data_IF_052159659103
#
_entry.id   IF_052159659103
#
_cell.length_a   1.000
_cell.length_b   1.000
_cell.length_c   1.000
_cell.angle_alpha   90.00
_cell.angle_beta   90.00
_cell.angle_gamma   90.00
#
_symmetry.space_group_name_H-M   'P 1'
#
loop_
_entity.id
_entity.type
_entity.pdbx_description
1 polymer ?
#
# COMPACT_ATOMS: atom_id res chain seq x y z
N UNK A 1 -1.64 -12.95 -26.03
CA UNK A 1 -1.22 -11.32 -26.27
C UNK A 1 -2.09 -11.02 -24.65
N UNK A 2 -0.70 -10.24 -23.85
CA UNK A 2 -1.16 -9.89 -22.58
C UNK A 2 -2.41 -8.89 -22.47
N UNK A 3 -4.16 -8.93 -22.15
CA UNK A 3 -4.50 -7.73 -22.97
C UNK A 3 -4.27 -6.55 -21.89
N UNK A 4 -4.11 -5.22 -21.89
CA UNK A 4 -4.15 -4.05 -21.44
C UNK A 4 -5.23 -3.77 -20.69
N UNK A 5 -5.78 -3.92 -19.43
CA UNK A 5 -6.38 -3.29 -18.28
C UNK A 5 -6.08 -1.87 -17.95
N UNK A 6 -7.27 -1.04 -18.67
CA UNK A 6 -7.42 0.08 -18.13
C UNK A 6 -7.75 0.19 -16.66
N UNK A 7 -6.46 0.90 -15.69
CA UNK A 7 -7.16 1.06 -14.12
C UNK A 7 -7.20 1.98 -13.87
N UNK A 8 -9.02 2.35 -13.90
CA UNK A 8 -9.38 3.67 -13.13
C UNK A 8 -9.00 4.43 -11.66
N UNK A 9 -8.37 5.49 -12.25
CA UNK A 9 -7.56 5.62 -10.08
C UNK A 9 -8.79 6.07 -9.09
N UNK A 10 -9.69 6.22 -9.62
CA UNK A 10 -10.90 6.35 -9.12
C UNK A 10 -11.64 4.95 -8.23
N UNK A 11 -10.24 4.18 -7.62
CA UNK A 11 -11.07 3.40 -6.72
C UNK A 11 -11.60 3.54 -5.55
N UNK A 12 -11.71 4.31 -4.96
CA UNK A 12 -11.91 4.44 -3.62
C UNK A 12 -12.91 5.50 -3.92
N UNK A 13 -14.20 6.58 -3.27
CA UNK A 13 -14.78 7.46 -3.22
C UNK A 13 -14.57 8.05 -1.80
N UNK A 14 -14.52 7.17 -1.17
CA UNK A 14 -14.50 7.42 0.75
C UNK A 14 -13.33 7.87 1.31
N UNK A 15 -13.28 8.78 2.37
CA UNK A 15 -12.14 9.07 3.34
C UNK A 15 -12.44 8.32 4.75
N UNK A 16 -11.35 7.99 4.81
CA UNK A 16 -11.00 7.86 6.63
C UNK A 16 -12.22 7.85 7.28
N UNK A 17 -11.96 9.40 7.07
CA UNK A 17 -13.49 10.43 8.03
C UNK A 17 -14.70 10.08 8.09
N UNK A 18 -14.49 9.59 6.78
CA UNK A 18 -16.48 9.34 6.39
C UNK A 18 -16.65 8.22 6.91
N UNK A 19 -15.72 7.35 6.59
CA UNK A 19 -15.75 5.61 7.51
C UNK A 19 -16.21 5.64 8.89
N UNK A 20 -15.02 6.16 9.34
CA UNK A 20 -15.85 6.56 10.96
C UNK A 20 -17.20 7.59 11.76
N UNK A 21 -17.21 7.83 10.64
CA UNK A 21 -18.53 8.59 10.86
C UNK A 21 -19.65 7.85 10.63
N UNK A 22 -19.50 6.74 9.54
CA UNK A 22 -20.29 6.31 9.23
C UNK A 22 -20.67 4.86 10.10
N UNK A 23 -19.17 4.56 10.89
CA UNK A 23 -19.09 3.06 11.56
C UNK A 23 -19.99 3.48 12.98
N UNK A 24 -19.71 5.04 13.77
CA UNK A 24 -20.08 6.03 14.89
C UNK A 24 -21.59 5.51 14.54
N UNK A 25 -22.17 6.14 13.32
CA UNK A 25 -23.38 5.78 12.70
C UNK A 25 -24.73 4.27 12.99
N UNK A 26 -23.21 3.60 12.85
CA UNK A 26 -23.88 2.36 12.48
C UNK A 26 -23.82 1.46 14.27
N UNK A 27 -23.30 2.12 15.13
CA UNK A 27 -22.88 1.67 16.87
C UNK A 27 -24.11 2.37 17.12
N UNK A 28 -24.40 3.74 17.15
CA UNK A 28 -25.68 4.51 17.28
C UNK A 28 -26.89 3.73 17.32
N UNK A 29 -26.88 2.56 16.54
CA UNK A 29 -28.00 2.22 16.28
C UNK A 29 -28.87 2.21 14.63
N UNK A 30 -27.98 3.07 13.86
CA UNK A 30 -28.67 2.89 12.25
C UNK A 30 -28.26 1.88 11.57
N UNK A 31 -28.90 1.53 10.99
CA UNK A 31 -29.00 0.40 9.79
C UNK A 31 -27.67 0.73 9.12
N UNK A 32 -27.03 -0.59 9.00
CA UNK A 32 -25.54 -0.53 7.68
C UNK A 32 -25.84 -0.31 6.36
N UNK A 33 -27.46 -0.59 6.29
CA UNK A 33 -28.01 0.14 4.64
C UNK A 33 -27.97 2.05 4.58
N UNK A 34 -28.44 2.38 5.81
CA UNK A 34 -28.85 3.45 5.64
C UNK A 34 -27.71 4.68 5.60
N UNK A 35 -26.73 3.83 6.47
CA UNK A 35 -25.36 4.50 6.76
C UNK A 35 -24.59 4.44 5.51
N UNK A 36 -24.74 3.08 4.90
CA UNK A 36 -23.86 3.15 3.59
C UNK A 36 -24.34 4.54 2.34
N UNK A 37 -25.71 4.23 2.50
CA UNK A 37 -26.69 5.29 1.72
C UNK A 37 -26.21 7.23 1.84
N UNK A 38 -26.09 6.68 3.34
CA UNK A 38 -26.00 8.42 3.76
C UNK A 38 -24.32 8.52 3.22
N UNK A 39 -23.35 8.24 3.86
CA UNK A 39 -22.12 8.57 3.86
C UNK A 39 -20.88 8.31 2.25
N UNK A 40 -22.53 7.33 1.39
CA UNK A 40 -21.75 7.26 -0.60
C UNK A 40 -20.71 6.21 -0.20
N UNK A 41 -20.70 5.37 0.74
CA UNK A 41 -20.10 4.06 0.97
C UNK A 41 -20.76 2.59 0.38
N UNK A 42 -20.28 2.20 -0.31
CA UNK A 42 -21.20 0.95 -1.00
C UNK A 42 -20.75 0.06 0.90
N UNK A 43 -22.22 -0.35 0.62
CA UNK A 43 -22.91 -1.65 1.83
C UNK A 43 -21.77 -2.77 2.33
N UNK A 44 -21.04 -3.46 1.09
CA UNK A 44 -20.42 -4.30 1.13
C UNK A 44 -18.82 -4.13 1.88
N UNK A 45 -18.66 -2.95 1.69
CA UNK A 45 -17.69 -2.10 1.94
C UNK A 45 -18.07 -2.07 3.18
N UNK A 46 -18.81 -1.10 4.17
CA UNK A 46 -19.04 -0.60 5.58
C UNK A 46 -19.73 -1.66 6.28
N UNK A 47 -20.10 -3.34 5.56
CA UNK A 47 -19.95 -4.73 6.24
C UNK A 47 -19.33 -5.02 6.72
N UNK A 48 -18.38 -5.25 5.81
CA UNK A 48 -16.20 -5.60 6.00
C UNK A 48 -16.06 -4.79 7.13
N UNK A 49 -16.10 -3.32 7.27
CA UNK A 49 -15.54 -3.09 8.16
C UNK A 49 -16.64 -2.58 9.60
N UNK A 50 -17.37 -2.96 9.65
CA UNK A 50 -18.06 -3.17 11.03
C UNK A 50 -17.86 -4.74 11.36
N UNK A 51 -17.49 -5.26 10.44
CA UNK A 51 -16.88 -7.06 11.38
C UNK A 51 -15.41 -7.05 11.73
N UNK A 52 -14.81 -6.36 10.88
CA UNK A 52 -13.38 -5.90 11.68
C UNK A 52 -13.13 -4.73 12.13
N UNK A 53 -13.84 -4.36 12.72
CA UNK A 53 -14.16 -3.23 13.92
C UNK A 53 -12.89 -2.08 14.03
N UNK A 54 -12.22 -1.80 12.86
CA UNK A 54 -11.20 -1.08 12.58
C UNK A 54 -11.22 -0.15 11.33
N UNK A 55 -10.56 0.89 11.29
CA UNK A 55 -11.20 2.18 10.60
C UNK A 55 -9.50 2.58 10.31
N UNK A 56 -8.95 1.62 9.33
CA UNK A 56 -7.69 1.98 8.56
C UNK A 56 -8.04 2.46 7.28
N UNK A 57 -6.81 3.26 6.91
CA UNK A 57 -6.82 3.79 5.59
C UNK A 57 -6.93 2.55 4.47
N UNK A 58 -7.25 2.54 3.83
CA UNK A 58 -7.53 1.16 2.52
C UNK A 58 -5.72 0.87 2.12
N UNK A 59 -5.44 0.23 2.58
CA UNK A 59 -4.35 -0.07 1.43
C UNK A 59 -4.77 -1.46 0.70
N UNK A 60 -5.03 -0.18 -0.79
CA UNK A 60 -5.56 -0.81 -1.84
C UNK A 60 -4.04 -1.22 -2.49
N UNK A 61 -2.77 -1.38 -2.12
CA UNK A 61 -1.96 -2.03 -2.44
C UNK A 61 -1.58 -3.63 -2.39
N UNK A 62 -0.55 -4.01 -2.76
CA UNK A 62 -0.16 -5.57 -1.91
C UNK A 62 0.13 -5.39 -0.74
N UNK A 63 -0.26 -6.25 0.16
CA UNK A 63 0.14 -6.63 1.42
C UNK A 63 1.32 -6.42 1.64
N UNK A 64 2.19 -5.18 2.40
CA UNK A 64 3.59 -5.13 2.63
C UNK A 64 4.31 -6.67 3.41
N UNK A 65 5.26 -7.06 2.70
CA UNK A 65 6.01 -8.09 3.04
C UNK A 65 6.43 -7.86 3.76
N UNK A 66 7.53 -7.18 4.31
CA UNK A 66 8.17 -6.50 5.30
C UNK A 66 7.69 -5.79 6.64
N UNK A 67 7.87 -6.02 7.03
CA UNK A 67 7.80 -4.79 8.16
C UNK A 67 8.61 -3.68 8.14
N UNK A 68 7.78 -2.44 9.42
CA UNK A 68 8.36 -1.36 8.69
C UNK A 68 10.79 -1.25 9.61
N UNK A 69 10.72 -1.58 10.04
CA UNK A 69 12.27 -2.30 10.46
C UNK A 69 12.68 -3.24 9.47
N UNK A 70 12.03 -3.91 9.11
CA UNK A 70 12.44 -5.01 7.95
C UNK A 70 12.79 -4.34 6.42
N UNK A 71 11.99 -3.30 6.19
CA UNK A 71 12.17 -2.24 5.14
C UNK A 71 13.79 -0.96 5.47
N UNK A 72 13.70 -1.01 6.76
CA UNK A 72 14.55 -0.15 6.95
C UNK A 72 15.78 -0.85 6.84
N UNK A 73 16.17 -1.82 7.46
CA UNK A 73 17.39 -2.99 7.17
C UNK A 73 17.28 -3.38 5.87
N UNK A 74 16.45 -3.41 5.02
CA UNK A 74 17.49 -3.93 3.64
C UNK A 74 17.51 -2.27 2.99
N UNK A 75 16.67 -1.14 3.17
CA UNK A 75 17.43 0.31 2.86
C UNK A 75 18.22 0.77 3.19
N UNK A 76 19.03 0.75 4.24
CA UNK A 76 20.35 0.16 5.00
C UNK A 76 21.37 -0.37 4.45
N UNK A 77 21.03 -1.77 3.86
CA UNK A 77 21.56 -2.51 2.96
C UNK A 77 22.13 -1.94 1.40
N UNK A 78 20.85 -1.44 1.07
CA UNK A 78 21.00 -1.41 -0.14
C UNK A 78 21.80 0.13 -0.18
N UNK A 79 21.95 1.13 0.56
CA UNK A 79 22.48 2.23 0.60
C UNK A 79 24.03 1.77 0.36
N UNK A 80 24.35 1.01 1.72
CA UNK A 80 25.43 0.54 2.14
C UNK A 80 26.48 -0.21 0.56
N UNK A 81 25.23 -0.86 0.27
CA UNK A 81 25.58 -1.54 -0.69
C UNK A 81 26.28 -0.61 -2.31
N UNK A 82 25.38 0.35 -2.61
CA UNK A 82 25.53 1.48 -3.35
C UNK A 82 26.81 2.20 -2.95
N UNK A 83 26.83 2.79 -1.99
CA UNK A 83 28.53 3.26 -1.45
C UNK A 83 29.52 2.87 -1.93
N UNK A 84 30.01 1.15 -0.94
CA UNK A 84 30.65 0.30 -1.70
C UNK A 84 31.01 0.02 -3.40
N UNK A 85 29.44 0.42 -3.86
CA UNK A 85 30.34 -0.60 -5.21
C UNK A 85 30.27 0.55 -6.66
N UNK A 86 30.28 1.73 -6.00
CA UNK A 86 30.41 3.08 -6.88
C UNK A 86 31.69 3.11 -7.42
N UNK A 87 32.68 2.32 -7.27
CA UNK A 87 34.29 1.77 -7.83
C UNK A 87 34.62 0.86 -8.38
N UNK A 88 33.62 0.22 -8.72
CA UNK A 88 33.84 -1.14 -9.44
C UNK A 88 32.59 -1.16 -10.62
N UNK A 89 32.55 -0.18 -11.20
CA UNK A 89 31.42 -0.52 -12.06
C UNK A 89 32.55 -1.58 -13.48
N UNK A 90 31.78 -2.12 -13.48
CA UNK A 90 32.41 -3.68 -14.44
C UNK A 90 33.24 -3.08 -15.58
N UNK A 91 33.37 -2.23 -15.80
CA UNK A 91 34.50 -1.57 -17.07
C UNK A 91 36.06 -1.58 -16.29
N UNK A 92 36.24 -1.58 -15.28
CA UNK A 92 37.44 -1.55 -14.23
C UNK A 92 37.68 -3.00 -14.65
N UNK A 93 37.24 -3.75 -13.70
CA UNK A 93 37.74 -5.52 -14.29
C UNK A 93 37.80 -5.81 -15.92
N UNK A 94 37.86 -5.69 -16.65
CA UNK A 94 38.32 -6.01 -18.46
C UNK A 94 39.78 -5.06 -18.18
N UNK A 95 40.45 -4.51 -17.34
CA UNK A 95 41.27 -4.08 -18.23
C UNK A 95 42.26 -4.54 -17.42
N UNK A 96 42.36 -5.00 -16.01
CA UNK A 96 43.51 -5.93 -15.26
C UNK A 96 44.15 -7.35 -15.33
N UNK A 97 44.01 -7.73 -16.65
CA UNK A 97 44.14 -8.71 -17.20
C UNK A 97 45.32 -9.07 -17.85
N UNK A 98 45.33 -7.77 -19.20
CA UNK A 98 46.14 -7.54 -19.87
C UNK A 98 46.90 -6.57 -19.48
N UNK A 99 48.86 -6.58 -19.26
CA UNK A 99 49.67 -5.58 -19.10
C UNK A 99 49.84 -5.15 -17.94
N UNK A 100 50.52 -5.55 -16.61
CA UNK A 100 52.04 -5.30 -16.33
C UNK A 100 52.44 -6.25 -15.79
#
# INVERSE_FOLDING_TARGET
>A
MPKKREISANKVSWSTETIEAALKAVTSGESIRKSAARFDISFSTLKNRVKAGKCYDPSLGRKCVFNEDEEKEIEEHVLLLSKLYFGLILIKLRRNETGS
#
